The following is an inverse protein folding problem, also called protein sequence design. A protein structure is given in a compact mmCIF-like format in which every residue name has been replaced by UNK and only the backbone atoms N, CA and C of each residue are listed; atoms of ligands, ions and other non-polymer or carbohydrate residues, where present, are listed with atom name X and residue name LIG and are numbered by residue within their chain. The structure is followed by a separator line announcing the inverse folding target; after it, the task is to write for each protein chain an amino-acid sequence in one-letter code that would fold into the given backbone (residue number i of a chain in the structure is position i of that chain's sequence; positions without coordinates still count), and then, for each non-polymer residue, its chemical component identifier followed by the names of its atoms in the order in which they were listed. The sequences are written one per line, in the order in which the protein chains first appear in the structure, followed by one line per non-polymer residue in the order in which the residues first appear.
data_IF_243997198151
#
_entry.id   IF_243997198151
#
_cell.length_a   1.000
_cell.length_b   1.000
_cell.length_c   1.000
_cell.angle_alpha   90.00
_cell.angle_beta   90.00
_cell.angle_gamma   90.00
#
_symmetry.space_group_name_H-M   'P 1'
#
loop_
_entity.id
_entity.type
_entity.pdbx_description
1 polymer ?
#
# COMPACT_ATOMS: atom_id res chain seq x y z
N UNK A 1 -23.01 5.30 -2.16
CA UNK A 1 -21.83 4.64 -2.32
C UNK A 1 -20.98 5.88 -3.20
N UNK A 2 -20.10 6.29 -2.44
CA UNK A 2 -18.93 7.24 -3.31
C UNK A 2 -17.95 6.09 -4.12
N UNK A 3 -18.22 5.90 -5.04
CA UNK A 3 -17.25 5.34 -5.69
C UNK A 3 -16.36 6.42 -7.44
N UNK A 4 -14.75 6.38 -7.18
CA UNK A 4 -14.61 6.94 -8.01
C UNK A 4 -14.86 6.32 -9.55
N UNK A 5 -15.17 7.27 -10.32
CA UNK A 5 -15.72 6.76 -11.66
C UNK A 5 -14.50 6.00 -12.54
N UNK A 6 -14.42 4.87 -12.98
CA UNK A 6 -13.11 4.57 -13.67
C UNK A 6 -12.97 5.30 -14.75
N UNK A 7 -13.90 5.36 -15.12
CA UNK A 7 -13.80 6.11 -16.85
C UNK A 7 -13.10 7.64 -17.18
N UNK A 8 -12.83 8.20 -14.95
CA UNK A 8 -12.88 9.32 -15.31
C UNK A 8 -11.18 9.57 -14.78
N UNK A 9 -10.77 8.35 -14.68
CA UNK A 9 -9.11 8.38 -14.54
C UNK A 9 -8.37 7.99 -15.53
N UNK A 10 -7.09 8.93 -15.38
CA UNK A 10 -6.18 8.95 -16.32
C UNK A 10 -4.73 8.70 -15.75
N UNK A 11 -4.11 7.83 -15.78
CA UNK A 11 -2.48 7.64 -15.62
C UNK A 11 -1.91 8.54 -16.74
N UNK A 12 -1.28 9.21 -16.11
CA UNK A 12 -0.73 10.42 -16.76
C UNK A 12 1.02 10.76 -16.10
N UNK A 13 2.36 10.52 -17.14
CA UNK A 13 3.93 9.93 -16.55
C UNK A 13 3.91 11.17 -16.45
N UNK A 14 3.35 12.56 -16.66
CA UNK A 14 3.91 13.77 -16.19
C UNK A 14 3.26 15.12 -15.28
N UNK A 15 3.37 14.86 -14.25
CA UNK A 15 3.13 15.86 -13.55
C UNK A 15 3.40 17.14 -13.03
N UNK A 16 3.11 18.45 -12.58
CA UNK A 16 3.96 19.66 -12.37
C UNK A 16 3.16 19.13 -10.75
N UNK A 17 3.85 20.20 -9.91
CA UNK A 17 4.00 20.17 -8.67
C UNK A 17 3.36 22.10 -8.61
N UNK A 18 2.13 21.92 -7.94
CA UNK A 18 1.82 23.04 -7.44
C UNK A 18 2.28 23.27 -5.65
N UNK A 19 2.92 24.32 -5.74
CA UNK A 19 2.75 25.15 -4.12
C UNK A 19 2.82 25.64 -3.61
N UNK A 20 2.22 25.65 -2.22
CA UNK A 20 1.36 26.81 -1.75
C UNK A 20 2.66 28.14 -1.46
N UNK A 21 2.38 29.25 -1.73
CA UNK A 21 2.83 29.90 -1.47
C UNK A 21 3.00 30.74 -0.04
N UNK A 22 2.54 30.17 1.38
CA UNK A 22 2.43 30.05 2.93
C UNK A 22 2.82 29.67 3.51
N UNK A 23 2.60 27.98 2.56
CA UNK A 23 3.16 27.44 3.60
C UNK A 23 3.74 25.81 2.80
N UNK A 24 3.89 26.10 2.05
CA UNK A 24 4.73 25.18 0.73
C UNK A 24 4.50 23.77 0.59
N UNK A 25 3.26 23.48 1.16
CA UNK A 25 2.56 22.45 0.98
C UNK A 25 2.31 22.07 -0.66
N UNK A 26 2.63 20.99 -1.06
CA UNK A 26 2.91 20.40 -2.37
C UNK A 26 1.48 19.53 -3.24
N UNK A 27 1.08 19.68 -3.94
CA UNK A 27 -0.09 19.39 -4.76
C UNK A 27 0.15 18.76 -5.89
N UNK A 28 0.09 17.79 -6.50
CA UNK A 28 0.61 17.44 -7.60
C UNK A 28 -0.62 17.62 -8.78
N UNK A 29 -0.46 17.92 -9.81
CA UNK A 29 -1.33 18.35 -10.90
C UNK A 29 -1.14 17.80 -12.48
N UNK A 30 -2.01 17.47 -12.80
CA UNK A 30 -1.89 16.91 -14.41
C UNK A 30 -0.69 18.71 -15.40
N UNK A 31 -0.39 18.10 -16.00
CA UNK A 31 0.18 19.33 -16.71
C UNK A 31 -0.51 20.03 -17.70
N UNK A 32 -2.08 19.28 -17.90
CA UNK A 32 -3.06 19.44 -18.56
C UNK A 32 -3.90 20.62 -17.86
N UNK A 33 -3.73 20.44 -16.33
CA UNK A 33 -4.83 21.10 -15.75
C UNK A 33 -3.97 22.22 -14.39
N UNK A 34 -2.75 22.40 -14.79
CA UNK A 34 -1.93 23.15 -13.91
C UNK A 34 -2.51 25.00 -14.15
N UNK A 35 -3.10 25.43 -15.11
CA UNK A 35 -3.18 26.57 -14.90
C UNK A 35 -4.97 26.14 -14.07
N UNK A 36 -5.80 25.71 -14.08
CA UNK A 36 -6.88 25.00 -13.19
C UNK A 36 -6.07 25.67 -11.98
N UNK A 37 -5.29 24.44 -11.11
CA UNK A 37 -4.70 24.80 -10.30
C UNK A 37 -3.93 25.61 -9.69
N UNK A 38 -3.72 26.73 -10.41
CA UNK A 38 -3.10 28.32 -9.59
C UNK A 38 -4.13 28.87 -9.81
N UNK A 39 -3.45 29.58 -8.20
CA UNK A 39 -4.71 30.33 -7.82
C UNK A 39 -5.77 29.51 -6.76
N UNK A 40 -5.88 28.67 -6.75
CA UNK A 40 -6.61 28.14 -5.81
C UNK A 40 -6.37 27.70 -4.40
N UNK A 41 -7.20 27.78 -3.37
CA UNK A 41 -6.62 27.92 -1.83
C UNK A 41 -6.11 26.71 -1.94
N UNK A 42 -4.76 26.78 -0.54
CA UNK A 42 -4.47 25.81 -0.29
C UNK A 42 -5.76 25.18 0.64
N UNK A 43 -5.19 23.34 0.39
CA UNK A 43 -5.89 22.37 0.76
C UNK A 43 -5.46 22.00 1.90
N UNK A 44 -4.37 22.17 2.61
CA UNK A 44 -3.86 21.91 4.26
C UNK A 44 -4.97 23.23 4.57
N UNK A 45 -5.17 22.17 5.88
CA UNK A 45 -6.70 22.94 7.17
C UNK A 45 -5.57 24.27 7.63
N UNK A 46 -6.33 25.37 7.91
CA UNK A 46 -5.80 26.49 8.67
C UNK A 46 -4.85 27.42 7.79
N UNK A 47 -4.41 27.10 6.41
CA UNK A 47 -3.34 27.49 5.53
C UNK A 47 -4.78 28.92 4.58
N UNK A 48 -4.01 30.07 4.86
CA UNK A 48 -4.69 30.98 3.98
C UNK A 48 -4.42 31.41 2.57
N UNK A 49 -2.61 30.17 2.71
CA UNK A 49 -2.63 30.91 0.91
C UNK A 49 -3.04 29.90 -0.21
N UNK A 50 -2.38 30.36 -1.40
CA UNK A 50 -2.65 30.05 -2.66
C UNK A 50 -1.71 29.11 -3.36
N UNK A 51 -2.41 27.86 -4.34
CA UNK A 51 -0.71 27.41 -5.10
C UNK A 51 -0.74 28.33 -6.49
N UNK A 52 0.79 28.26 -6.43
CA UNK A 52 1.77 28.97 -7.29
C UNK A 52 1.97 27.52 -8.29
N UNK A 53 3.25 27.36 -9.60
CA UNK A 53 3.38 26.52 -10.08
C UNK A 53 5.05 26.09 -9.70
N UNK A 54 5.15 25.05 -9.23
CA UNK A 54 6.26 25.06 -8.58
C UNK A 54 7.38 25.05 -10.10
N UNK A 55 8.75 25.74 -9.60
CA UNK A 55 9.27 25.28 -10.55
C UNK A 55 9.75 24.05 -10.79
N UNK A 56 9.79 23.67 -12.06
CA UNK A 56 10.08 22.28 -12.79
C UNK A 56 11.80 21.65 -11.40
N UNK A 57 10.85 21.16 -10.82
CA UNK A 57 12.83 20.13 -10.00
C UNK A 57 12.72 19.01 -10.91
N UNK A 58 14.17 18.97 -11.65
CA UNK A 58 14.20 17.09 -11.97
C UNK A 58 13.41 15.91 -10.90
N UNK A 59 11.61 15.60 -11.11
CA UNK A 59 12.28 14.78 -10.09
C UNK A 59 13.18 13.46 -10.56
N UNK A 60 13.95 13.53 -9.70
CA UNK A 60 14.60 12.09 -9.48
C UNK A 60 13.62 11.07 -9.45
N UNK A 61 12.85 10.39 -9.97
CA UNK A 61 12.10 8.87 -9.73
C UNK A 61 12.92 8.28 -8.88
N UNK A 62 12.12 8.44 -7.78
CA UNK A 62 12.68 7.31 -6.35
C UNK A 62 12.35 5.65 -7.45
N UNK A 63 12.20 5.22 -7.90
CA UNK A 63 12.45 4.03 -9.47
C UNK A 63 13.52 4.65 -10.08
N UNK A 64 14.67 4.63 -9.97
CA UNK A 64 15.54 4.98 -10.52
C UNK A 64 16.09 3.21 -11.08
N UNK A 65 15.88 2.43 -10.33
CA UNK A 65 15.56 0.95 -11.04
C UNK A 65 15.12 0.67 -11.71
N UNK A 66 16.05 -0.34 -13.03
CA UNK A 66 14.89 -0.44 -13.95
C UNK A 66 13.60 -1.82 -13.12
N UNK A 67 12.67 -1.94 -13.68
CA UNK A 67 11.83 -2.74 -13.22
C UNK A 67 12.45 -3.99 -12.77
N UNK A 68 11.99 -4.60 -11.44
CA UNK A 68 12.34 -5.79 -11.22
C UNK A 68 11.12 -6.72 -12.03
N UNK A 69 11.33 -8.14 -12.49
CA UNK A 69 10.85 -8.89 -12.87
C UNK A 69 9.73 -9.39 -11.70
N UNK A 70 8.37 -9.97 -11.66
CA UNK A 70 7.69 -10.43 -10.86
C UNK A 70 7.93 -11.68 -11.13
N UNK A 71 8.33 -12.41 -9.69
CA UNK A 71 8.36 -13.88 -9.91
C UNK A 71 7.49 -14.48 -9.15
N UNK A 72 6.26 -14.81 -9.35
CA UNK A 72 5.18 -14.79 -8.10
C UNK A 72 5.44 -16.91 -7.74
N UNK A 73 5.13 -17.01 -6.36
CA UNK A 73 4.92 -18.01 -6.20
C UNK A 73 3.27 -18.50 -5.06
N UNK A 74 2.75 -19.64 -5.27
CA UNK A 74 1.72 -19.73 -4.40
C UNK A 74 2.64 -19.93 -2.96
N UNK A 75 1.89 -19.79 -1.99
CA UNK A 75 2.04 -20.23 -0.45
C UNK A 75 1.33 -21.11 0.39
N UNK A 76 0.65 -21.62 0.09
CA UNK A 76 -0.67 -22.69 0.93
C UNK A 76 -0.14 -23.95 1.58
N UNK A 77 -1.15 -23.79 2.50
CA UNK A 77 -0.92 -25.29 3.76
C UNK A 77 -1.26 -26.50 2.42
N UNK A 78 -2.03 -26.40 1.47
CA UNK A 78 -2.09 -27.97 0.55
C UNK A 78 -0.04 -28.38 -0.09
N UNK A 79 0.47 -27.32 -0.03
CA UNK A 79 1.49 -27.67 -0.95
C UNK A 79 2.31 -28.58 0.21
N UNK A 80 3.44 -29.43 -0.29
CA UNK A 80 4.21 -29.80 0.12
C UNK A 80 5.11 -29.67 1.05
N UNK A 81 5.30 -30.29 2.39
CA UNK A 81 6.49 -29.33 3.37
C UNK A 81 7.90 -28.99 2.70
N UNK A 82 8.39 -30.35 2.19
CA UNK A 82 9.89 -29.44 1.09
C UNK A 82 9.26 -28.84 0.28
N UNK A 83 8.65 -28.86 -1.16
CA UNK A 83 8.59 -27.65 -1.41
C UNK A 83 7.98 -26.39 -1.17
N UNK A 84 7.05 -26.23 -0.06
CA UNK A 84 6.95 -25.03 0.43
C UNK A 84 8.01 -24.43 1.27
N UNK A 85 9.17 -25.27 2.10
CA UNK A 85 10.39 -24.74 2.19
C UNK A 85 11.33 -24.07 1.87
N UNK A 86 11.41 -24.79 0.25
CA UNK A 86 11.89 -24.36 -1.26
C UNK A 86 11.53 -22.31 -1.59
N UNK A 87 10.06 -22.49 -1.50
CA UNK A 87 9.51 -21.42 -2.12
C UNK A 87 10.42 -20.42 -0.72
N UNK A 88 10.13 -20.75 0.68
CA UNK A 88 10.15 -20.05 1.41
C UNK A 88 11.86 -19.35 1.20
N UNK A 89 12.45 -19.92 1.25
CA UNK A 89 14.35 -19.95 1.10
C UNK A 89 14.10 -19.13 0.14
N UNK A 90 14.01 -19.81 -1.24
CA UNK A 90 14.39 -19.18 -1.98
C UNK A 90 13.48 -17.17 -2.29
N UNK A 91 12.49 -17.02 -1.53
CA UNK A 91 12.03 -15.90 -1.35
C UNK A 91 13.02 -15.12 -0.04
N UNK A 92 13.16 -15.94 0.84
CA UNK A 92 14.04 -15.06 1.63
C UNK A 92 15.44 -14.56 1.55
N UNK A 93 15.85 -15.82 0.58
CA UNK A 93 17.59 -15.58 0.25
C UNK A 93 17.85 -15.40 -1.15
N UNK A 94 16.53 -15.50 -1.94
CA UNK A 94 16.92 -15.03 -3.70
C UNK A 94 17.41 -13.98 -3.75
N UNK A 95 18.87 -13.40 -4.84
CA UNK A 95 19.16 -12.54 -5.13
C UNK A 95 18.99 -12.04 -6.59
N UNK A 96 18.78 -13.67 -7.41
CA UNK A 96 18.95 -13.38 -8.71
C UNK A 96 17.31 -12.72 -9.37
N UNK A 97 17.69 -12.23 -10.73
CA UNK A 97 16.13 -12.08 -11.00
C UNK A 97 15.60 -12.99 -11.69
N UNK A 98 15.66 -14.34 -11.51
CA UNK A 98 14.37 -15.08 -11.27
C UNK A 98 13.88 -15.95 -10.67
N UNK A 99 14.55 -15.08 -9.11
CA UNK A 99 14.03 -15.84 -7.87
C UNK A 99 12.52 -15.03 -7.35
N UNK A 100 12.03 -15.91 -6.57
CA UNK A 100 10.96 -15.63 -6.41
C UNK A 100 10.69 -14.10 -5.17
N UNK A 101 10.10 -13.57 -5.83
CA UNK A 101 9.69 -11.93 -5.09
C UNK A 101 8.24 -11.65 -4.71
N UNK A 102 7.57 -12.16 -5.38
CA UNK A 102 6.13 -12.62 -5.14
C UNK A 102 5.39 -13.43 -4.24
N UNK A 103 5.30 -13.57 -3.40
CA UNK A 103 4.27 -14.50 -2.30
C UNK A 103 2.59 -14.65 -2.64
N UNK A 104 1.98 -15.58 -3.36
CA UNK A 104 0.15 -15.35 -2.78
C UNK A 104 0.29 -16.70 -2.16
N UNK A 105 -0.60 -16.13 -0.91
CA UNK A 105 -0.61 -16.69 0.15
C UNK A 105 -1.93 -16.76 0.95
N UNK A 106 -2.47 -17.70 1.26
CA UNK A 106 -3.81 -17.86 2.10
C UNK A 106 -3.54 -17.38 3.90
N UNK A 107 -4.25 -16.85 4.54
CA UNK A 107 -3.96 -16.77 5.98
C UNK A 107 -3.25 -17.23 6.30
N UNK A 108 -2.60 -18.68 6.25
CA UNK A 108 -1.86 -19.65 6.91
C UNK A 108 -0.25 -18.73 7.53
N UNK A 109 -0.34 -17.71 6.38
CA UNK A 109 1.36 -17.06 6.42
C UNK A 109 1.24 -16.28 7.79
N UNK A 110 -0.63 -15.67 8.85
CA UNK A 110 -0.37 -15.62 9.71
C UNK A 110 0.46 -15.85 11.07
N UNK A 111 0.27 -17.35 10.99
CA UNK A 111 0.73 -18.25 11.92
C UNK A 111 2.15 -18.70 11.95
N UNK A 112 3.34 -17.47 12.66
CA UNK A 112 4.30 -17.76 12.85
C UNK A 112 5.62 -18.06 12.16
N UNK A 113 5.25 -17.69 10.19
CA UNK A 113 6.28 -18.40 9.35
C UNK A 113 7.07 -17.20 9.68
N UNK A 114 8.70 -17.35 8.98
CA UNK A 114 9.80 -16.55 9.06
C UNK A 114 9.91 -16.04 7.37
N UNK A 115 9.11 -15.37 7.13
CA UNK A 115 9.11 -14.94 5.81
C UNK A 115 9.81 -13.79 5.42
N UNK A 116 10.70 -13.42 6.73
CA UNK A 116 11.99 -12.21 6.54
C UNK A 116 11.38 -11.23 6.25
N UNK A 117 11.63 -9.90 5.76
CA UNK A 117 11.31 -8.28 6.01
C UNK A 117 10.66 -7.79 4.14
N UNK A 118 9.22 -7.83 4.51
CA UNK A 118 8.53 -7.82 3.51
C UNK A 118 8.32 -6.21 3.25
N UNK A 119 8.62 -5.49 2.04
CA UNK A 119 8.65 -4.59 1.97
C UNK A 119 7.13 -3.57 1.11
N UNK A 120 6.53 -4.78 0.46
CA UNK A 120 4.77 -4.46 0.21
C UNK A 120 4.15 -5.60 0.89
N UNK A 121 2.95 -5.63 1.36
CA UNK A 121 1.62 -6.78 1.35
C UNK A 121 0.77 -6.11 1.07
N UNK A 122 0.30 -6.69 0.11
CA UNK A 122 -1.34 -6.81 -0.63
C UNK A 122 -2.63 -7.10 -0.44
N UNK A 123 -3.39 -6.77 0.49
CA UNK A 123 -4.58 -7.79 1.18
C UNK A 123 -5.61 -7.55 0.32
N UNK A 124 -5.97 -8.65 -0.44
CA UNK A 124 -7.00 -8.85 -1.74
C UNK A 124 -8.39 -8.90 -1.37
N UNK A 125 -8.38 -8.49 0.19
CA UNK A 125 -9.89 -8.19 1.06
C UNK A 125 -9.55 -7.79 1.89
N UNK A 126 -10.76 -7.06 2.96
CA UNK A 126 -10.47 -6.70 4.58
C UNK A 126 -10.71 -8.01 5.16
N UNK A 127 -9.61 -8.08 6.01
CA UNK A 127 -9.18 -8.97 7.23
C UNK A 127 -10.82 -8.83 8.33
N UNK A 128 -10.84 -9.77 8.62
CA UNK A 128 -12.06 -10.11 9.52
C UNK A 128 -11.99 -9.37 10.88
N UNK A 129 -11.00 -9.06 11.10
CA UNK A 129 -10.63 -8.69 12.61
C UNK A 129 -9.49 -7.63 12.55
N UNK A 130 -9.70 -6.80 13.16
CA UNK A 130 -8.23 -5.83 12.93
C UNK A 130 -7.10 -6.75 13.66
N UNK A 131 -6.68 -7.52 14.91
CA UNK A 131 -5.76 -8.46 15.08
C UNK A 131 -5.07 -8.88 13.95
N UNK A 132 -6.15 -9.66 12.97
CA UNK A 132 -5.58 -10.36 11.67
C UNK A 132 -5.04 -9.19 10.79
N UNK A 133 -5.68 -7.80 10.56
CA UNK A 133 -5.06 -7.10 9.88
C UNK A 133 -3.24 -6.18 10.13
N UNK A 134 -3.52 -6.40 11.52
CA UNK A 134 -2.29 -6.18 11.73
C UNK A 134 -1.37 -7.07 12.07
N UNK A 135 -1.43 -8.46 11.86
CA UNK A 135 -0.88 -9.76 12.12
C UNK A 135 -0.36 -9.64 10.56
N UNK A 136 -1.21 -9.20 9.89
CA UNK A 136 -0.76 -9.71 8.22
C UNK A 136 0.41 -8.36 7.96
N UNK A 137 -0.13 -7.18 8.30
CA UNK A 137 0.63 -5.91 7.83
C UNK A 137 1.57 -5.64 8.37
N UNK A 138 1.73 -6.01 9.95
CA UNK A 138 3.01 -6.45 11.06
C UNK A 138 4.06 -7.37 10.29
N UNK A 139 4.09 -7.74 8.89
CA UNK A 139 5.16 -8.51 8.25
C UNK A 139 5.87 -7.52 7.74
N UNK A 140 5.46 -6.50 7.20
CA UNK A 140 6.47 -5.28 6.25
C UNK A 140 7.19 -4.54 7.02
N UNK A 141 8.71 -3.65 6.63
CA UNK A 141 9.01 -2.49 7.25
C UNK A 141 9.40 -3.18 8.56
N UNK A 142 9.76 -4.44 8.99
CA UNK A 142 10.35 -4.32 10.07
C UNK A 142 11.80 -4.04 10.46
N UNK A 143 12.39 -4.19 9.37
CA UNK A 143 14.22 -3.49 9.38
C UNK A 143 14.55 -1.78 9.23
N UNK A 144 13.63 -1.33 8.15
CA UNK A 144 14.00 0.16 7.94
C UNK A 144 12.53 1.10 8.35
N UNK A 145 11.56 0.29 8.66
CA UNK A 145 10.59 0.99 8.55
C UNK A 145 9.64 1.32 7.46
N UNK A 146 10.19 1.21 6.30
CA UNK A 146 9.66 1.38 5.11
C UNK A 146 8.88 0.49 4.52
N UNK A 147 7.31 0.27 4.55
CA UNK A 147 6.39 -0.43 4.22
C UNK A 147 5.28 0.01 2.95
N UNK A 148 4.59 -0.77 2.58
CA UNK A 148 3.38 -0.32 1.97
C UNK A 148 2.42 -1.86 2.40
N UNK A 149 1.65 -1.25 2.65
CA UNK A 149 0.18 -1.60 3.16
C UNK A 149 -0.71 -1.55 2.70
N UNK A 150 -1.52 -2.19 1.55
CA UNK A 150 -2.32 -1.77 0.66
C UNK A 150 -3.71 -3.04 0.69
N UNK A 151 -4.97 -2.47 1.14
CA UNK A 151 -5.83 -3.31 1.01
C UNK A 151 -7.06 -2.98 0.15
N UNK A 152 -7.47 -4.00 -0.61
CA UNK A 152 -8.47 -3.87 -1.91
C UNK A 152 -9.68 -4.25 -0.93
N UNK A 153 -10.57 -3.30 -0.88
CA UNK A 153 -11.97 -3.99 -0.66
C UNK A 153 -12.81 -4.14 -1.69
N UNK A 154 -13.71 -5.55 -1.27
CA UNK A 154 -14.28 -6.20 -2.63
C UNK A 154 -16.00 -5.78 -2.34
N UNK A 155 -16.87 -6.04 -2.74
CA UNK A 155 -18.18 -5.66 -2.47
C UNK A 155 -18.98 -6.46 -1.45
N UNK A 156 -18.50 -6.77 -1.08
CA UNK A 156 -19.17 -7.57 0.37
C UNK A 156 -19.49 -6.72 1.54
N UNK A 157 -20.53 -6.86 2.30
CA UNK A 157 -20.68 -5.43 2.89
C UNK A 157 -19.96 -5.12 4.56
N UNK A 158 -19.17 -6.24 4.14
CA UNK A 158 -18.02 -6.19 5.51
C UNK A 158 -16.61 -5.22 4.90
N UNK A 159 -16.12 -5.46 3.98
CA UNK A 159 -15.43 -4.76 3.31
C UNK A 159 -15.74 -3.32 2.64
N UNK A 160 -17.12 -3.22 2.25
CA UNK A 160 -17.55 -1.59 2.27
C UNK A 160 -18.01 -0.74 3.38
N UNK A 161 -18.32 -1.49 4.93
CA UNK A 161 -17.34 -0.31 5.93
C UNK A 161 -16.64 0.40 6.09
N UNK A 162 -15.54 -1.04 6.48
CA UNK A 162 -14.19 -0.76 6.31
C UNK A 162 -13.65 0.45 5.38
N UNK A 163 -14.28 0.06 4.15
CA UNK A 163 -13.68 1.35 3.15
C UNK A 163 -14.33 2.89 3.38
N UNK A 164 -15.43 2.86 4.32
CA UNK A 164 -16.12 4.19 4.76
C UNK A 164 -15.63 4.44 5.83
N UNK A 165 -14.40 3.53 6.62
CA UNK A 165 -14.38 3.72 7.95
C UNK A 165 -13.08 3.23 8.05
N UNK A 166 -12.42 3.36 7.68
CA UNK A 166 -10.88 2.69 7.24
C UNK A 166 -9.55 3.11 9.06
N UNK A 167 -10.45 4.06 9.99
CA UNK A 167 -9.27 4.12 10.81
C UNK A 167 -9.98 3.39 11.97
N UNK A 168 -11.89 2.54 11.96
CA UNK A 168 -12.05 1.50 12.71
C UNK A 168 -10.83 -0.36 12.61
N UNK A 169 -11.07 0.27 11.52
CA UNK A 169 -9.91 -0.93 11.32
C UNK A 169 -8.38 -0.93 11.52
N UNK A 170 -7.81 0.19 11.38
CA UNK A 170 -6.64 1.12 12.02
C UNK A 170 -6.08 1.28 13.54
N UNK A 171 -7.11 2.06 13.96
CA UNK A 171 -7.32 2.82 15.14
C UNK A 171 -7.92 1.76 16.23
N UNK A 172 -8.96 0.56 16.14
CA UNK A 172 -9.88 0.24 16.80
C UNK A 172 -9.23 -0.64 18.05
N UNK A 173 -10.06 -0.73 19.37
CA UNK A 173 -8.91 -1.90 20.13
C UNK A 173 -9.21 -3.25 19.95
N UNK A 174 -7.96 -3.50 20.05
CA UNK A 174 -7.72 -5.05 19.27
C UNK A 174 -8.02 -6.03 21.16
N UNK A 175 -9.68 -6.68 20.73
CA UNK A 175 -10.15 -7.39 21.84
C UNK A 175 -9.55 -8.76 21.83
N UNK A 176 -8.47 -9.04 23.05
CA UNK A 176 -8.15 -10.19 23.28
C UNK A 176 -9.29 -11.43 22.72
N UNK A 177 -8.93 -12.37 22.17
CA UNK A 177 -10.43 -13.64 22.51
C UNK A 177 -10.26 -13.70 24.08
N UNK A 178 -11.47 -14.21 24.52
CA UNK A 178 -11.18 -14.40 26.35
C UNK A 178 -10.64 -15.49 25.52
N UNK A 179 -10.34 -16.36 27.10
CA UNK A 179 -10.18 -17.81 27.48
C UNK A 179 -11.42 -18.19 28.22
N UNK A 180 -12.03 -18.56 27.59
CA UNK A 180 -13.36 -19.11 28.93
C UNK A 180 -12.65 -20.27 29.68
N UNK A 181 -11.98 -20.31 30.96
CA UNK A 181 -11.90 -21.51 31.55
C UNK A 181 -13.16 -21.88 31.72
#
# INVERSE_FOLDING_TARGET
VWGLNPARWSVMAQARDMVCGACNHRLPVSMQQDHIAAGLACLRNGCIGHYRVAPMRKRSSPYKSQPHRLVPAEHTALLDGQLRHQIEQSFIHGSDAWDINLLSATPTLEMGIDIGDLSTVLLCSVPPAQANYLQRIGRAGRRDGNALALTIAGGHRHDLYFYAAPLEMLAGAVSTPGVFL
#
